data_IF_364969446732
#
_entry.id   IF_364969446732
#
_cell.length_a   1.000
_cell.length_b   1.000
_cell.length_c   1.000
_cell.angle_alpha   90.00
_cell.angle_beta   90.00
_cell.angle_gamma   90.00
#
_symmetry.space_group_name_H-M   'P 1'
#
loop_
_entity.id
_entity.type
_entity.pdbx_description
1 polymer ?
#
# COMPACT_ATOMS: atom_id res chain seq x y z
N UNK A 1 11.72 0.66 3.65
CA UNK A 1 12.12 1.80 3.45
C UNK A 1 11.64 2.77 4.83
N UNK A 2 12.38 3.50 5.57
CA UNK A 2 12.51 3.44 6.96
C UNK A 2 12.05 4.88 7.56
N UNK A 3 11.07 5.74 6.22
CA UNK A 3 10.91 7.00 6.41
C UNK A 3 12.04 8.26 7.08
N UNK A 4 13.09 7.98 6.76
CA UNK A 4 13.86 8.81 6.98
C UNK A 4 13.98 9.93 5.86
N UNK A 5 13.38 10.99 6.36
CA UNK A 5 13.27 12.07 5.29
C UNK A 5 14.61 12.52 4.59
N UNK A 6 15.29 13.01 5.91
CA UNK A 6 16.80 13.60 5.08
C UNK A 6 17.77 12.86 4.69
N UNK A 7 17.55 11.98 4.93
CA UNK A 7 18.90 10.79 3.40
C UNK A 7 17.96 10.26 2.45
N UNK A 8 16.54 10.72 2.61
CA UNK A 8 15.55 10.53 1.10
C UNK A 8 16.07 11.83 0.59
N UNK A 9 15.65 13.00 1.03
CA UNK A 9 15.72 14.36 0.66
C UNK A 9 17.05 14.28 -0.34
N UNK A 10 18.36 14.15 0.28
CA UNK A 10 19.53 14.12 -0.42
C UNK A 10 19.36 13.09 -1.10
N UNK A 11 18.87 11.77 -1.36
CA UNK A 11 18.43 11.00 -2.30
C UNK A 11 17.89 11.72 -3.84
N UNK A 12 16.48 12.36 -3.50
CA UNK A 12 15.84 12.73 -4.72
C UNK A 12 16.01 14.20 -4.91
N UNK A 13 17.16 14.95 -4.47
CA UNK A 13 17.89 15.93 -5.19
C UNK A 13 19.34 15.35 -5.83
N UNK A 14 19.59 14.65 -6.10
CA UNK A 14 20.70 14.19 -6.88
C UNK A 14 20.73 14.31 -8.04
N UNK A 15 21.74 14.88 -9.20
CA UNK A 15 21.39 15.05 -10.26
C UNK A 15 20.80 14.13 -11.43
N UNK A 16 21.61 12.25 -10.98
CA UNK A 16 21.86 11.47 -11.19
C UNK A 16 20.10 10.47 -10.89
N UNK A 17 19.11 11.11 -10.18
CA UNK A 17 18.14 10.77 -9.74
C UNK A 17 16.97 11.00 -10.39
N UNK A 18 16.73 9.27 -11.19
CA UNK A 18 15.74 8.96 -11.95
C UNK A 18 14.12 9.15 -10.86
N UNK A 19 13.45 9.99 -11.11
CA UNK A 19 12.19 9.85 -10.43
C UNK A 19 11.42 8.47 -11.10
N UNK A 20 11.88 7.96 -12.65
CA UNK A 20 10.42 7.19 -13.11
C UNK A 20 11.27 5.80 -12.83
N UNK A 21 12.24 5.58 -12.09
CA UNK A 21 12.45 4.23 -11.50
C UNK A 21 11.88 3.73 -10.56
N UNK A 22 12.15 1.98 -11.19
CA UNK A 22 11.26 1.08 -10.86
C UNK A 22 12.09 -0.41 -9.94
N UNK A 23 11.54 -0.67 -9.07
CA UNK A 23 12.12 -1.83 -8.21
C UNK A 23 11.61 -3.02 -8.38
N UNK A 24 12.60 -4.11 -9.20
CA UNK A 24 11.95 -5.66 -9.00
C UNK A 24 12.36 -6.05 -8.10
N UNK A 25 12.03 -7.07 -7.09
CA UNK A 25 12.71 -7.43 -6.10
C UNK A 25 11.65 -8.93 -5.63
N UNK A 26 12.18 -9.96 -5.16
CA UNK A 26 11.75 -11.37 -4.49
C UNK A 26 10.75 -11.08 -3.15
N UNK A 27 11.78 -9.86 -2.49
CA UNK A 27 11.18 -9.20 -1.23
C UNK A 27 9.50 -8.65 -1.19
N UNK A 28 9.59 -7.89 -2.59
CA UNK A 28 7.91 -7.49 -2.58
C UNK A 28 7.05 -7.84 -3.37
N UNK A 29 5.69 -7.69 -3.52
CA UNK A 29 4.94 -8.22 -4.19
C UNK A 29 5.42 -8.04 -5.60
N UNK A 30 5.17 -9.46 -6.48
CA UNK A 30 5.21 -9.06 -7.99
C UNK A 30 4.52 -8.01 -8.34
N UNK A 31 5.51 -7.58 -9.45
CA UNK A 31 5.17 -6.43 -10.57
C UNK A 31 5.82 -6.59 -11.93
N UNK A 32 4.99 -6.73 -13.31
CA UNK A 32 5.30 -6.73 -14.12
C UNK A 32 6.32 -5.96 -14.29
N UNK A 33 6.58 -4.42 -14.02
CA UNK A 33 7.20 -3.93 -14.44
C UNK A 33 8.00 -2.79 -13.32
N UNK A 34 7.92 -3.84 -11.87
CA UNK A 34 8.68 -3.39 -10.36
C UNK A 34 7.40 -2.19 -9.76
N UNK A 35 7.91 -1.92 -8.82
CA UNK A 35 7.14 -1.00 -7.90
C UNK A 35 7.89 0.46 -7.73
N UNK A 36 7.44 1.39 -8.26
CA UNK A 36 7.80 2.71 -8.18
C UNK A 36 8.27 3.01 -6.48
N UNK A 37 8.80 4.41 -6.38
CA UNK A 37 9.25 4.69 -5.23
C UNK A 37 7.80 5.31 -4.53
N UNK A 38 6.84 5.66 -5.04
CA UNK A 38 5.37 5.76 -4.53
C UNK A 38 4.80 5.02 -3.62
N UNK A 39 4.99 3.77 -4.57
CA UNK A 39 4.23 2.41 -4.32
C UNK A 39 5.44 1.80 -3.19
N UNK A 40 6.33 1.69 -3.12
CA UNK A 40 7.38 1.63 -2.32
C UNK A 40 7.43 2.18 -0.56
N UNK A 41 6.74 3.72 -0.58
CA UNK A 41 6.47 3.96 0.38
C UNK A 41 5.05 3.68 0.88
N UNK A 42 4.30 3.30 -0.04
CA UNK A 42 2.75 2.47 0.17
C UNK A 42 3.12 1.38 1.51
N UNK A 43 3.77 0.68 0.54
CA UNK A 43 4.06 -0.67 1.29
C UNK A 43 4.99 -0.41 2.76
N UNK A 44 5.66 0.43 2.48
CA UNK A 44 6.58 0.56 3.89
C UNK A 44 6.14 1.40 4.92
N UNK A 45 4.61 1.81 4.20
CA UNK A 45 3.89 3.08 5.69
C UNK A 45 5.01 4.10 5.77
N UNK A 46 5.81 4.65 4.49
CA UNK A 46 6.58 5.55 4.74
C UNK A 46 5.48 7.28 4.08
N UNK A 47 5.11 7.96 5.09
CA UNK A 47 4.22 8.95 5.16
C UNK A 47 4.73 10.34 4.73
N UNK A 48 6.67 10.32 5.31
CA UNK A 48 7.14 11.15 5.11
C UNK A 48 7.52 11.59 3.70
N UNK A 49 8.39 10.39 3.00
CA UNK A 49 9.16 10.36 1.71
C UNK A 49 7.46 9.96 0.49
N UNK A 50 6.84 9.21 1.12
CA UNK A 50 5.27 9.95 0.20
C UNK A 50 5.00 11.31 -0.23
N UNK A 51 4.58 11.87 1.01
CA UNK A 51 4.65 13.35 0.97
C UNK A 51 5.65 14.47 0.05
N UNK A 52 6.76 13.99 0.15
CA UNK A 52 7.76 14.70 -0.73
C UNK A 52 7.85 14.33 -1.97
N UNK A 53 7.52 12.95 -2.34
CA UNK A 53 7.59 12.19 -3.83
C UNK A 53 6.39 12.69 -4.67
N UNK A 54 5.19 12.98 -3.81
CA UNK A 54 3.99 14.22 -4.14
C UNK A 54 4.44 15.39 -4.39
N UNK A 55 4.62 15.96 -3.67
CA UNK A 55 4.88 17.72 -3.59
C UNK A 55 6.00 18.29 -4.65
N UNK A 56 6.83 17.45 -4.42
CA UNK A 56 8.41 17.25 -5.63
C UNK A 56 7.94 16.85 -7.03
N UNK A 57 7.35 16.28 -7.23
CA UNK A 57 7.28 15.27 -8.85
C UNK A 57 6.19 15.34 -9.03
N UNK A 58 4.97 15.37 -8.07
CA UNK A 58 3.68 14.99 -8.42
C UNK A 58 3.68 13.91 -8.91
N UNK A 59 3.97 12.77 -8.20
CA UNK A 59 3.91 11.16 -8.36
C UNK A 59 2.64 10.89 -8.54
N UNK A 60 2.08 10.47 -9.44
CA UNK A 60 1.03 9.50 -10.11
C UNK A 60 0.10 8.41 -8.19
N UNK A 61 -0.91 8.75 -7.91
CA UNK A 61 -1.03 7.85 -7.10
C UNK A 61 -1.82 6.53 -7.64
N UNK A 62 -1.18 5.29 -8.02
CA UNK A 62 -1.70 4.38 -8.79
C UNK A 62 -2.99 3.25 -8.18
N UNK A 63 -3.89 2.74 -8.49
CA UNK A 63 -4.41 1.68 -7.74
C UNK A 63 -3.73 0.72 -6.88
N UNK A 64 -2.10 0.09 -7.22
CA UNK A 64 -1.36 -0.22 -6.61
C UNK A 64 -0.70 0.61 -5.13
N UNK A 65 -0.80 1.79 -5.10
CA UNK A 65 -0.47 2.96 -4.11
C UNK A 65 -1.44 2.70 -3.08
N UNK A 66 -2.94 2.25 -3.58
CA UNK A 66 -3.98 2.35 -2.55
C UNK A 66 -3.49 1.05 -2.10
N UNK A 67 -3.73 -0.27 -2.98
CA UNK A 67 -3.46 -1.39 -2.25
C UNK A 67 -2.18 -2.09 -1.60
N UNK A 68 -1.12 -1.50 -1.51
CA UNK A 68 -0.15 -1.50 -0.90
C UNK A 68 -0.53 -0.65 0.37
N UNK A 69 -0.85 0.19 0.21
CA UNK A 69 -1.04 1.02 1.47
C UNK A 69 -2.17 0.56 2.19
N UNK A 70 -2.61 -0.70 2.13
CA UNK A 70 -3.41 -1.58 3.49
C UNK A 70 -2.74 -2.63 3.79
N UNK A 71 -1.21 -2.71 3.38
CA UNK A 71 -0.37 -3.91 3.85
C UNK A 71 0.60 -2.80 4.51
N UNK A 72 1.30 -1.95 4.08
CA UNK A 72 1.66 -0.91 5.34
C UNK A 72 1.12 -0.16 6.34
N UNK A 73 -0.38 -0.28 6.34
CA UNK A 73 -1.21 0.25 7.31
C UNK A 73 -1.00 1.83 8.09
N UNK A 74 -0.39 2.64 6.90
CA UNK A 74 -0.52 4.45 7.65
C UNK A 74 -1.82 4.98 6.89
N UNK A 75 -2.22 4.89 8.24
CA UNK A 75 -3.82 5.70 7.52
C UNK A 75 -3.41 7.78 6.76
N UNK A 76 -2.48 7.75 7.38
CA UNK A 76 -1.95 9.22 6.31
C UNK A 76 -1.96 9.14 4.87
N UNK A 77 -1.12 7.99 4.42
CA UNK A 77 -1.24 7.29 3.18
C UNK A 77 -2.33 6.70 2.82
N UNK A 78 -3.03 5.85 3.30
CA UNK A 78 -4.35 5.20 2.89
C UNK A 78 -5.47 6.70 2.64
N UNK A 79 -5.70 7.47 3.78
CA UNK A 79 -6.61 8.62 3.19
C UNK A 79 -6.20 9.51 2.29
N UNK A 80 -5.35 9.67 1.75
CA UNK A 80 -4.55 10.33 0.86
C UNK A 80 -4.53 9.81 -0.60
N UNK A 81 -4.50 7.94 -0.32
CA UNK A 81 -4.88 7.46 -1.75
C UNK A 81 -6.31 7.58 -2.42
N UNK A 82 -7.47 7.28 -1.15
CA UNK A 82 -8.31 6.94 -1.21
C UNK A 82 -9.16 8.10 -2.07
N UNK A 83 -8.75 9.22 -1.95
CA UNK A 83 -8.86 10.30 -2.72
C UNK A 83 -8.82 10.21 -4.10
N UNK A 84 -8.41 9.51 -4.59
CA UNK A 84 -7.89 9.47 -6.26
C UNK A 84 -8.10 7.98 -6.54
N UNK A 85 -8.65 7.35 -5.97
CA UNK A 85 -8.59 5.58 -6.06
C UNK A 85 -9.73 5.26 -5.11
N UNK A 86 -10.34 4.00 -5.90
CA UNK A 86 -11.54 3.08 -5.29
C UNK A 86 -10.90 1.72 -4.74
N UNK A 87 -10.91 1.30 -3.66
CA UNK A 87 -10.80 0.43 -3.16
C UNK A 87 -11.21 -1.18 -3.89
N UNK A 88 -10.79 -2.12 -4.00
CA UNK A 88 -10.59 -3.26 -4.42
C UNK A 88 -10.33 -4.93 -4.00
N UNK A 89 -10.98 -5.62 -4.57
CA UNK A 89 -10.45 -7.15 -3.76
C UNK A 89 -8.86 -7.17 -3.32
N UNK A 90 -7.87 -6.65 -4.33
CA UNK A 90 -6.79 -6.93 -3.50
C UNK A 90 -6.29 -5.93 -2.15
N UNK A 91 -7.13 -4.46 -2.14
CA UNK A 91 -6.98 -3.96 -1.08
C UNK A 91 -7.87 -4.72 0.44
N UNK A 92 -8.29 -5.63 0.14
CA UNK A 92 -8.92 -6.99 1.22
C UNK A 92 -8.25 -8.13 1.09
N UNK A 93 -7.43 -8.42 0.52
CA UNK A 93 -6.70 -9.36 0.46
C UNK A 93 -5.54 -9.12 1.34
N UNK A 94 -4.71 -7.38 1.22
CA UNK A 94 -3.61 -6.94 1.80
C UNK A 94 -4.17 -6.79 3.12
N UNK A 95 -5.70 -5.87 3.34
CA UNK A 95 -5.82 -5.73 4.76
C UNK A 95 -6.22 -6.95 5.46
N UNK A 96 -6.48 -8.54 4.71
CA UNK A 96 -6.11 -10.03 5.34
C UNK A 96 -5.00 -9.76 5.93
N UNK A 97 -3.86 -10.27 4.66
CA UNK A 97 -2.44 -10.27 4.69
C UNK A 97 -1.66 -9.39 6.14
N UNK A 98 -2.13 -8.09 6.21
CA UNK A 98 -1.61 -6.68 7.13
C UNK A 98 -2.49 -7.79 8.76
N UNK A 99 -3.40 -8.52 8.78
CA UNK A 99 -4.02 -9.18 10.01
C UNK A 99 -4.82 -7.86 11.01
N UNK A 100 -5.05 -6.78 9.91
CA UNK A 100 -5.88 -5.37 10.26
C UNK A 100 -7.22 -5.56 10.35
N UNK A 101 -8.14 -5.96 11.58
CA UNK A 101 -9.48 -6.17 11.56
C UNK A 101 -10.56 -4.76 11.39
N UNK A 102 -9.62 -4.02 11.54
CA UNK A 102 -10.55 -2.62 11.37
C UNK A 102 -10.45 -2.42 9.83
N UNK A 103 -9.74 -2.35 9.12
CA UNK A 103 -9.39 -2.53 7.42
C UNK A 103 -10.19 -3.23 6.87
N UNK A 104 -9.96 -4.32 7.24
CA UNK A 104 -11.21 -5.85 6.78
C UNK A 104 -12.65 -5.00 6.86
N UNK A 105 -13.09 -4.56 8.10
CA UNK A 105 -14.44 -4.34 8.84
C UNK A 105 -14.66 -2.90 7.72
N UNK A 106 -13.58 -1.54 7.37
CA UNK A 106 -13.86 -0.99 6.94
C UNK A 106 -14.25 -1.55 5.32
N UNK A 107 -13.48 -1.65 4.25
CA UNK A 107 -13.64 -2.68 3.33
C UNK A 107 -14.90 -3.16 3.09
N UNK A 108 -15.32 -3.83 4.04
CA UNK A 108 -16.46 -4.63 3.70
C UNK A 108 -17.63 -3.79 4.67
N UNK A 109 -18.12 -2.80 4.97
CA UNK A 109 -19.28 -1.75 5.53
C UNK A 109 -19.30 -0.88 4.70
N UNK A 110 -17.83 0.05 4.29
CA UNK A 110 -18.35 1.46 3.72
C UNK A 110 -17.82 0.96 2.38
N UNK A 111 -17.66 0.18 1.65
CA UNK A 111 -17.20 0.04 -0.21
C UNK A 111 -18.00 -1.30 -0.66
N UNK A 112 -18.58 -2.32 0.62
CA UNK A 112 -19.35 -3.47 0.06
C UNK A 112 -19.03 -4.96 -0.41
N UNK A 113 -16.81 -4.76 -0.39
CA UNK A 113 -15.96 -5.91 -0.75
C UNK A 113 -15.86 -6.76 0.33
N UNK A 114 -16.56 -8.23 -0.34
CA UNK A 114 -16.25 -9.38 0.20
C UNK A 114 -14.87 -10.09 0.38
N UNK A 115 -14.83 -10.73 1.68
CA UNK A 115 -14.12 -11.54 2.29
C UNK A 115 -13.55 -12.52 1.18
N UNK A 116 -12.61 -12.87 0.62
CA UNK A 116 -12.41 -14.10 0.00
C UNK A 116 -11.89 -15.11 0.95
N UNK A 117 -13.07 -16.10 1.23
CA UNK A 117 -12.45 -17.47 1.98
C UNK A 117 -11.30 -17.97 1.24
N UNK A 118 -11.17 -18.40 0.32
CA UNK A 118 -9.91 -18.58 -0.43
C UNK A 118 -8.42 -18.20 -0.17
N UNK A 119 -8.55 -16.65 0.08
CA UNK A 119 -7.03 -16.47 0.81
C UNK A 119 -7.25 -16.36 2.34
N UNK A 120 -8.51 -16.58 2.52
CA UNK A 120 -8.36 -16.79 4.16
C UNK A 120 -7.47 -18.19 4.69
N UNK A 121 -7.64 -19.31 3.40
CA UNK A 121 -7.41 -20.75 3.88
C UNK A 121 -6.01 -20.87 3.59
N UNK A 122 -5.26 -20.13 2.54
CA UNK A 122 -4.28 -20.03 1.69
C UNK A 122 -3.13 -19.62 2.85
N UNK A 123 -3.32 -18.37 3.51
CA UNK A 123 -2.70 -18.04 4.67
C UNK A 123 -3.27 -18.24 6.01
N UNK A 124 -3.97 -19.41 6.39
CA UNK A 124 -3.73 -20.49 7.31
C UNK A 124 -4.45 -19.82 8.81
N UNK A 125 -5.64 -18.35 8.16
CA UNK A 125 -5.87 -17.42 8.89
C UNK A 125 -7.26 -17.87 9.44
N UNK A 126 -7.23 -18.59 10.79
CA UNK A 126 -8.18 -19.42 11.49
C UNK A 126 -9.38 -18.74 12.60
N UNK A 127 -9.05 -16.98 11.97
CA UNK A 127 -9.64 -15.97 13.09
C UNK A 127 -10.83 -15.56 12.26
N UNK A 128 -10.71 -15.66 11.21
CA UNK A 128 -12.47 -14.67 10.53
C UNK A 128 -13.88 -15.96 10.56
N UNK A 129 -13.55 -16.96 11.00
CA UNK A 129 -14.64 -17.43 11.41
C UNK A 129 -16.19 -16.85 12.54
N UNK A 130 -15.73 -16.09 12.96
CA UNK A 130 -16.71 -15.55 13.96
C UNK A 130 -17.05 -14.24 13.17
N UNK A 131 -16.35 -13.53 12.57
CA UNK A 131 -17.20 -12.14 11.73
C UNK A 131 -18.26 -12.51 10.83
N UNK A 132 -18.66 -13.84 10.15
CA UNK A 132 -19.58 -14.78 9.41
C UNK A 132 -20.58 -14.95 10.43
N UNK A 133 -20.62 -14.61 11.76
CA UNK A 133 -22.28 -15.31 12.13
C UNK A 133 -22.51 -14.12 13.20
#
# INVERSE_FOLDING_TARGET
>A
MDDDKDSFVKFIEDELFDKDQTLKNKFYPESEHGLSLLELCCYHGSAGCFKLLRTKFKSEITPECLQLSFLGGNLEIINECLKEQDPDENCMKYAIISNNIDFISFLKNEYEIDINLETCVELGMRRFYTMTV
#
